data_IF_193195405460
#
_entry.id   IF_193195405460
#
_cell.length_a   1.000
_cell.length_b   1.000
_cell.length_c   1.000
_cell.angle_alpha   90.00
_cell.angle_beta   90.00
_cell.angle_gamma   90.00
#
_symmetry.space_group_name_H-M   'P 1'
#
loop_
_entity.id
_entity.type
_entity.pdbx_description
1 polymer ?
#
# COMPACT_ATOMS: atom_id res chain seq x y z
N UNK A 1 3.50 6.47 -22.32
CA UNK A 1 3.84 4.47 -22.25
C UNK A 1 2.59 4.43 -23.48
N UNK A 2 2.84 3.99 -24.59
CA UNK A 2 1.53 2.99 -25.43
C UNK A 2 1.78 1.74 -25.15
N UNK A 3 0.69 1.22 -23.87
CA UNK A 3 0.55 -0.20 -23.53
C UNK A 3 -0.19 -0.87 -24.66
N UNK A 4 0.43 -2.10 -25.33
CA UNK A 4 -0.13 -2.71 -25.60
C UNK A 4 -0.98 -3.80 -25.09
N UNK A 5 -2.35 -4.28 -25.55
CA UNK A 5 -3.18 -4.89 -24.55
C UNK A 5 -3.66 -5.89 -25.88
N UNK A 6 -3.71 -7.33 -25.66
CA UNK A 6 -4.27 -8.18 -25.96
C UNK A 6 -5.31 -9.24 -25.04
N UNK A 7 -6.01 -10.50 -25.84
CA UNK A 7 -6.55 -11.56 -24.77
C UNK A 7 -5.56 -12.54 -24.64
N UNK A 8 -5.23 -13.13 -23.54
CA UNK A 8 -4.19 -13.81 -23.56
C UNK A 8 -4.63 -15.46 -24.72
N UNK A 9 -6.01 -15.24 -24.60
CA UNK A 9 -6.26 -16.59 -25.71
C UNK A 9 -5.31 -16.24 -26.96
N UNK A 10 -5.04 -14.70 -27.47
CA UNK A 10 -4.60 -14.68 -28.76
C UNK A 10 -3.12 -14.38 -29.08
N UNK A 11 -2.76 -14.42 -27.98
CA UNK A 11 -1.14 -14.23 -27.47
C UNK A 11 -0.22 -14.92 -27.24
N UNK A 12 -1.04 -16.17 -26.71
CA UNK A 12 -0.51 -17.27 -25.39
C UNK A 12 0.49 -18.45 -25.90
N UNK A 13 0.30 -18.56 -27.04
CA UNK A 13 1.66 -19.19 -27.99
C UNK A 13 2.65 -18.69 -28.68
N UNK A 14 2.44 -17.17 -28.37
CA UNK A 14 3.62 -16.29 -28.86
C UNK A 14 4.37 -16.06 -27.85
N UNK A 15 4.53 -16.32 -26.38
CA UNK A 15 4.61 -16.29 -24.89
C UNK A 15 5.62 -16.85 -24.92
N UNK A 16 7.20 -16.61 -24.18
CA UNK A 16 8.09 -17.27 -23.56
C UNK A 16 7.69 -17.18 -22.13
N UNK A 17 7.00 -16.22 -21.69
CA UNK A 17 6.62 -15.98 -20.23
C UNK A 17 5.26 -14.86 -20.17
N UNK A 18 4.82 -15.94 -19.43
CA UNK A 18 3.53 -15.39 -18.64
C UNK A 18 3.89 -14.92 -17.38
N UNK A 19 3.33 -13.75 -16.56
CA UNK A 19 3.16 -13.57 -15.28
C UNK A 19 2.24 -13.34 -15.18
N UNK A 20 1.77 -13.99 -13.82
CA UNK A 20 0.10 -13.92 -13.05
C UNK A 20 0.50 -12.76 -12.21
N UNK A 21 -0.25 -11.65 -12.45
CA UNK A 21 -0.59 -10.43 -11.22
C UNK A 21 -1.60 -10.44 -10.65
N UNK A 22 -2.53 -9.75 -10.68
CA UNK A 22 -3.73 -9.43 -10.11
C UNK A 22 -5.10 -10.37 -10.55
N UNK A 23 -4.79 -10.62 -11.85
CA UNK A 23 -5.96 -11.72 -12.54
C UNK A 23 -5.31 -12.88 -12.89
N UNK A 24 -6.27 -14.00 -11.75
CA UNK A 24 -6.01 -14.92 -11.85
C UNK A 24 -5.82 -15.76 -13.46
N UNK A 25 -4.77 -16.37 -13.77
CA UNK A 25 -4.25 -17.62 -15.07
C UNK A 25 -5.37 -18.82 -14.70
N UNK A 26 -5.83 -19.38 -15.61
CA UNK A 26 -6.68 -20.44 -15.55
C UNK A 26 -5.69 -21.93 -15.61
N UNK A 27 -5.93 -22.94 -15.33
CA UNK A 27 -5.26 -24.33 -15.40
C UNK A 27 -4.80 -24.51 -16.86
N UNK A 28 -6.14 -24.49 -17.54
CA UNK A 28 -5.93 -24.78 -19.22
C UNK A 28 -4.82 -23.42 -20.50
N UNK A 29 -4.80 -22.47 -19.40
CA UNK A 29 -3.73 -21.15 -19.82
C UNK A 29 -2.54 -21.90 -19.58
N UNK A 30 -2.13 -22.14 -18.57
CA UNK A 30 -0.67 -22.61 -18.23
C UNK A 30 -0.76 -23.96 -18.74
N UNK A 31 -1.46 -24.56 -18.82
CA UNK A 31 -1.10 -26.02 -19.56
C UNK A 31 -0.47 -25.38 -21.30
N UNK A 32 -1.48 -24.65 -22.00
CA UNK A 32 -0.69 -24.45 -23.33
C UNK A 32 0.54 -23.67 -23.25
N UNK A 33 0.94 -22.57 -22.16
CA UNK A 33 1.95 -22.13 -22.22
C UNK A 33 3.56 -23.86 -22.30
N UNK A 34 2.95 -24.16 -21.08
CA UNK A 34 4.13 -25.41 -21.47
C UNK A 34 3.94 -26.45 -22.36
N UNK A 35 3.10 -26.54 -23.13
CA UNK A 35 3.09 -27.49 -24.18
C UNK A 35 4.26 -26.83 -25.68
N UNK A 36 4.20 -25.45 -25.52
CA UNK A 36 5.20 -25.10 -26.41
C UNK A 36 6.24 -24.47 -25.64
N UNK A 37 6.51 -24.63 -24.46
CA UNK A 37 8.26 -24.48 -23.88
C UNK A 37 7.81 -23.61 -23.15
N UNK A 38 6.82 -22.56 -23.11
CA UNK A 38 6.72 -21.45 -22.44
C UNK A 38 6.66 -22.13 -20.77
N UNK A 39 6.92 -20.19 -20.24
CA UNK A 39 7.51 -20.43 -18.74
C UNK A 39 6.30 -19.40 -18.13
N UNK A 40 5.82 -19.79 -17.19
CA UNK A 40 4.69 -18.91 -15.86
C UNK A 40 4.96 -19.12 -14.60
N UNK A 41 4.60 -17.72 -14.18
CA UNK A 41 5.06 -17.26 -13.13
C UNK A 41 3.80 -16.65 -12.41
N UNK A 42 3.59 -16.75 -10.46
CA UNK A 42 2.75 -15.97 -10.06
C UNK A 42 3.85 -14.71 -9.77
N UNK A 43 3.28 -13.68 -9.37
CA UNK A 43 3.54 -12.28 -9.23
C UNK A 43 2.91 -12.12 -8.07
N UNK A 44 3.24 -13.01 -6.78
CA UNK A 44 2.22 -11.75 -5.36
C UNK A 44 2.95 -11.02 -4.59
N UNK A 45 1.87 -10.31 -4.23
CA UNK A 45 1.68 -8.60 -3.82
C UNK A 45 0.80 -8.53 -3.23
N UNK A 46 -0.25 -9.66 -2.52
CA UNK A 46 -1.41 -9.85 -1.46
C UNK A 46 -0.95 -10.57 -0.41
N UNK A 47 -0.98 -10.18 0.74
CA UNK A 47 -0.79 -11.62 1.62
C UNK A 47 -1.88 -12.73 1.76
N UNK A 48 -2.01 -13.22 0.61
CA UNK A 48 -2.91 -14.42 0.77
C UNK A 48 -2.63 -15.43 1.54
N UNK A 49 -1.67 -16.00 2.01
CA UNK A 49 -1.89 -16.55 3.53
C UNK A 49 -2.83 -16.47 4.52
N UNK A 50 -2.87 -14.95 5.27
CA UNK A 50 -3.90 -14.28 5.80
C UNK A 50 -5.14 -14.46 5.06
N UNK A 51 -4.86 -14.12 4.39
CA UNK A 51 -6.64 -13.85 3.09
C UNK A 51 -7.37 -15.49 3.61
N UNK A 52 -6.23 -16.60 3.20
CA UNK A 52 -6.92 -17.88 3.42
C UNK A 52 -7.23 -18.35 4.88
N UNK A 53 -6.00 -17.84 5.63
CA UNK A 53 -6.41 -17.99 7.45
C UNK A 53 -8.11 -17.37 8.16
N UNK A 54 -8.55 -15.97 7.12
CA UNK A 54 -9.83 -15.14 7.61
C UNK A 54 -10.96 -16.14 6.90
N UNK A 55 -10.59 -16.40 5.95
CA UNK A 55 -11.50 -17.08 4.95
C UNK A 55 -12.13 -18.08 5.71
N UNK A 56 -10.88 -19.16 6.26
CA UNK A 56 -11.14 -20.28 7.10
C UNK A 56 -12.15 -19.77 8.15
N UNK A 57 -11.38 -19.05 9.34
CA UNK A 57 -11.78 -19.31 10.51
C UNK A 57 -13.56 -18.07 10.38
N UNK A 58 -13.40 -16.98 9.85
CA UNK A 58 -14.95 -16.47 9.74
C UNK A 58 -15.74 -16.83 8.70
N UNK A 59 -15.64 -17.96 7.96
CA UNK A 59 -16.88 -18.34 6.96
C UNK A 59 -16.95 -17.61 5.70
N UNK A 60 -16.00 -16.96 5.23
CA UNK A 60 -15.93 -16.06 4.14
C UNK A 60 -16.10 -16.76 3.13
N UNK A 61 -16.21 -16.05 1.97
CA UNK A 61 -16.29 -16.66 0.58
C UNK A 61 -15.22 -17.16 0.41
N UNK A 62 -14.57 -18.37 -0.15
CA UNK A 62 -13.07 -18.88 -0.39
C UNK A 62 -13.10 -17.99 -1.45
N UNK A 63 -11.70 -16.70 -1.50
CA UNK A 63 -11.16 -16.37 -2.54
C UNK A 63 -10.47 -17.32 -3.94
N UNK A 64 -10.01 -17.09 -5.17
CA UNK A 64 -9.77 -18.00 -6.06
C UNK A 64 -8.19 -18.00 -5.77
N UNK A 65 -7.80 -17.58 -4.34
CA UNK A 65 -6.07 -17.78 -3.95
C UNK A 65 -5.23 -19.01 -4.80
N UNK A 66 -5.73 -19.69 -5.03
CA UNK A 66 -5.14 -21.22 -5.04
C UNK A 66 -6.40 -21.90 -5.79
N UNK A 67 -5.93 -22.00 -7.37
CA UNK A 67 -7.18 -22.68 -8.39
C UNK A 67 -6.30 -23.83 -8.96
N UNK A 68 -5.54 -24.95 -7.93
CA UNK A 68 -4.24 -25.74 -8.93
C UNK A 68 -3.77 -25.36 -10.00
N UNK A 69 -3.53 -24.27 -10.42
CA UNK A 69 -2.30 -24.05 -11.47
C UNK A 69 -1.04 -24.31 -11.16
N UNK A 70 -0.18 -24.49 -11.63
CA UNK A 70 1.20 -25.15 -11.61
C UNK A 70 1.71 -24.26 -12.27
N UNK A 71 2.77 -23.45 -11.28
CA UNK A 71 3.76 -22.31 -12.34
C UNK A 71 4.81 -23.06 -12.01
N UNK A 72 5.75 -22.46 -12.88
CA UNK A 72 7.24 -22.77 -12.30
C UNK A 72 7.99 -21.58 -11.10
N UNK A 73 7.23 -20.74 -10.84
CA UNK A 73 8.07 -19.92 -9.92
C UNK A 73 7.22 -19.15 -9.05
N UNK A 74 6.65 -18.61 -8.25
CA UNK A 74 6.38 -17.92 -7.67
C UNK A 74 7.26 -16.62 -6.85
N UNK A 75 7.00 -15.33 -7.76
CA UNK A 75 7.88 -13.90 -7.16
C UNK A 75 7.02 -12.92 -6.17
N UNK A 76 7.26 -12.92 -5.06
CA UNK A 76 6.91 -12.37 -3.98
C UNK A 76 7.49 -11.01 -3.97
N UNK A 77 7.22 -10.31 -3.41
CA UNK A 77 7.62 -8.44 -2.83
C UNK A 77 8.28 -9.21 -1.43
N UNK A 78 8.74 -8.20 -0.58
CA UNK A 78 9.73 -8.54 0.59
C UNK A 78 8.64 -8.88 1.72
N UNK A 79 7.61 -8.33 1.77
CA UNK A 79 6.86 -8.32 3.07
C UNK A 79 6.06 -9.75 3.13
N UNK A 80 6.23 -10.50 2.32
CA UNK A 80 5.57 -11.82 1.94
C UNK A 80 6.60 -12.73 2.73
N UNK A 81 7.96 -11.88 3.12
CA UNK A 81 8.92 -13.91 3.14
C UNK A 81 8.98 -14.28 4.16
N UNK A 82 8.71 -13.65 5.41
CA UNK A 82 8.23 -14.21 6.53
C UNK A 82 7.07 -15.44 6.80
N UNK A 83 6.06 -14.38 6.16
CA UNK A 83 4.80 -15.42 6.49
C UNK A 83 4.35 -16.35 5.37
N UNK A 84 4.68 -15.56 3.77
CA UNK A 84 4.01 -16.54 2.91
C UNK A 84 4.87 -17.21 2.14
N UNK A 85 5.86 -17.26 2.52
CA UNK A 85 7.40 -17.76 1.56
C UNK A 85 6.76 -19.59 1.08
N UNK A 86 7.13 -19.99 2.44
CA UNK A 86 6.40 -21.48 2.47
C UNK A 86 5.09 -22.05 2.22
N UNK A 87 4.16 -20.83 2.82
CA UNK A 87 2.44 -21.68 2.03
C UNK A 87 2.39 -20.82 0.65
N UNK A 88 3.63 -20.16 -0.29
CA UNK A 88 3.71 -19.79 -1.49
C UNK A 88 4.12 -21.29 -2.11
N UNK A 89 5.19 -21.76 -1.40
CA UNK A 89 6.05 -23.12 -2.16
C UNK A 89 5.19 -24.41 -2.06
N UNK A 90 4.67 -24.53 -1.13
CA UNK A 90 4.14 -25.71 -1.00
C UNK A 90 2.68 -25.56 -1.53
N UNK A 91 1.73 -24.73 -1.34
CA UNK A 91 0.21 -24.80 -2.34
C UNK A 91 0.73 -24.89 -3.59
N UNK A 92 1.54 -23.90 -4.33
CA UNK A 92 1.92 -24.33 -5.77
C UNK A 92 2.77 -25.16 -6.11
N UNK A 93 3.51 -26.05 -5.53
CA UNK A 93 4.46 -27.17 -5.89
C UNK A 93 5.53 -26.76 -6.39
N UNK A 94 5.77 -25.20 -6.55
CA UNK A 94 7.40 -24.89 -6.89
C UNK A 94 8.12 -24.16 -5.87
N UNK A 95 9.03 -23.09 -6.37
CA UNK A 95 10.23 -22.55 -5.49
C UNK A 95 9.21 -21.41 -5.42
N UNK A 96 10.00 -20.31 -4.48
CA UNK A 96 8.94 -18.70 -4.60
C UNK A 96 10.23 -18.10 -4.15
N UNK A 97 10.41 -16.96 -4.66
CA UNK A 97 11.75 -15.76 -4.82
C UNK A 97 11.06 -14.67 -4.38
N UNK A 98 12.19 -13.90 -3.11
CA UNK A 98 11.51 -12.37 -3.40
C UNK A 98 12.33 -11.37 -4.21
N UNK A 99 10.96 -10.66 -4.46
CA UNK A 99 11.83 -9.86 -5.86
C UNK A 99 11.92 -8.45 -5.21
N UNK A 100 12.75 -7.38 -6.07
CA UNK A 100 12.30 -6.27 -5.51
C UNK A 100 11.05 -5.43 -5.84
N UNK A 101 10.46 -4.83 -4.12
CA UNK A 101 8.96 -4.26 -5.01
C UNK A 101 9.60 -2.76 -6.19
N UNK A 102 8.85 -2.58 -7.00
CA UNK A 102 8.91 -2.42 -8.10
C UNK A 102 7.32 -0.82 -8.21
N UNK A 103 7.89 0.07 -8.46
CA UNK A 103 7.15 1.74 -7.91
C UNK A 103 7.27 2.38 -9.31
N UNK A 104 6.40 2.99 -9.79
CA UNK A 104 6.31 4.17 -10.99
C UNK A 104 5.34 5.48 -10.57
N UNK A 105 5.96 6.56 -10.75
CA UNK A 105 4.98 7.25 -10.95
C UNK A 105 3.82 7.75 -12.22
N UNK A 106 4.72 7.23 -12.67
CA UNK A 106 3.27 6.96 -13.97
C UNK A 106 1.65 7.14 -13.86
N UNK A 107 1.43 6.25 -13.21
CA UNK A 107 -0.32 6.36 -12.80
C UNK A 107 -0.49 7.45 -11.94
N UNK A 108 0.51 7.92 -10.60
CA UNK A 108 0.31 8.88 -9.73
C UNK A 108 0.59 10.41 -10.86
N UNK A 109 1.20 10.29 -11.86
CA UNK A 109 1.27 11.78 -13.11
C UNK A 109 -0.02 11.92 -13.64
N UNK A 110 -0.53 10.90 -13.68
CA UNK A 110 -1.78 10.83 -14.73
C UNK A 110 -3.12 11.39 -13.96
N UNK A 111 -2.82 11.33 -12.73
CA UNK A 111 -4.22 11.56 -11.67
C UNK A 111 -3.78 13.21 -11.67
N UNK A 112 -2.77 13.45 -11.23
CA UNK A 112 -2.26 14.73 -10.99
C UNK A 112 -1.88 15.47 -12.26
N UNK A 113 -1.79 15.13 -13.60
CA UNK A 113 -2.31 15.71 -14.45
C UNK A 113 -3.43 16.59 -14.86
N UNK A 114 -4.86 15.41 -14.39
CA UNK A 114 -5.90 15.22 -14.73
C UNK A 114 -6.62 16.59 -13.39
N UNK A 115 -5.91 16.80 -12.26
CA UNK A 115 -6.27 17.26 -11.26
C UNK A 115 -5.76 18.84 -11.65
N UNK A 116 -4.60 18.94 -12.05
CA UNK A 116 -4.38 20.10 -12.87
C UNK A 116 -5.01 20.82 -13.83
N UNK A 117 -5.65 20.23 -14.85
CA UNK A 117 -6.03 20.66 -16.08
C UNK A 117 -7.86 20.61 -15.85
N UNK A 118 -8.17 20.10 -14.91
CA UNK A 118 -9.62 19.85 -14.88
C UNK A 118 -9.71 20.89 -13.21
N UNK A 119 -9.43 21.35 -12.61
CA UNK A 119 -9.29 21.60 -11.18
C UNK A 119 -8.00 22.96 -11.25
N UNK A 120 -7.84 23.06 -12.01
CA UNK A 120 -6.31 23.92 -11.76
C UNK A 120 -5.86 24.12 -10.02
N UNK A 121 -5.72 22.66 -9.58
CA UNK A 121 -4.83 22.33 -8.82
C UNK A 121 -3.73 21.82 -8.31
N UNK A 122 -2.66 22.18 -7.78
CA UNK A 122 -1.23 21.52 -7.92
C UNK A 122 -0.81 20.30 -6.89
N UNK A 123 -0.50 19.51 -6.98
CA UNK A 123 -0.59 18.35 -6.09
C UNK A 123 0.85 18.27 -5.37
N UNK A 124 1.23 18.04 -3.92
CA UNK A 124 2.03 17.84 -3.48
C UNK A 124 2.17 19.02 -2.01
N UNK A 125 2.45 18.53 -0.96
CA UNK A 125 2.72 18.92 0.67
C UNK A 125 3.23 20.76 -0.16
N UNK A 126 2.56 21.46 1.02
CA UNK A 126 3.52 22.71 0.90
C UNK A 126 3.15 23.57 2.16
N UNK A 127 4.72 23.22 3.04
CA UNK A 127 5.25 23.50 4.08
C UNK A 127 4.11 25.09 4.31
N UNK A 128 3.52 25.19 5.87
CA UNK A 128 2.86 26.67 6.24
C UNK A 128 2.76 26.35 7.55
N UNK A 129 4.19 26.70 8.03
CA UNK A 129 4.50 26.93 9.64
C UNK A 129 3.21 27.98 10.39
N UNK A 130 2.29 28.67 8.98
CA UNK A 130 0.89 29.65 10.35
C UNK A 130 -0.09 28.27 10.61
N UNK A 131 -0.04 27.34 9.64
CA UNK A 131 -1.02 26.31 9.82
C UNK A 131 -0.92 25.35 11.11
N UNK A 132 -1.28 26.31 12.24
CA UNK A 132 -1.34 24.80 13.82
C UNK A 132 -2.00 24.06 13.33
N UNK A 133 -3.27 23.44 12.99
CA UNK A 133 -4.01 22.60 12.79
C UNK A 133 -3.64 22.06 11.47
N UNK A 134 -3.71 20.36 11.59
CA UNK A 134 -3.20 20.07 10.96
C UNK A 134 -4.61 18.93 10.35
N UNK A 135 -4.82 18.99 8.81
CA UNK A 135 -5.94 17.73 8.75
C UNK A 135 -5.08 16.14 8.59
N UNK A 136 -5.80 15.01 9.04
CA UNK A 136 -4.66 13.98 8.83
C UNK A 136 -5.70 13.33 8.10
N UNK A 137 -5.37 11.70 7.24
CA UNK A 137 -5.99 10.84 6.76
C UNK A 137 -5.49 9.79 6.39
N UNK A 138 -5.99 8.43 7.13
CA UNK A 138 -5.60 7.15 7.00
C UNK A 138 -6.53 6.79 5.58
N UNK A 139 -5.22 6.00 4.91
CA UNK A 139 -5.90 4.79 3.60
C UNK A 139 -6.27 3.69 3.84
N UNK A 140 -6.22 2.77 5.11
CA UNK A 140 -6.05 1.61 4.83
C UNK A 140 -7.35 1.05 4.28
N UNK A 141 -7.18 -0.27 3.63
CA UNK A 141 -8.02 -0.92 2.94
C UNK A 141 -8.87 -1.45 3.74
N UNK A 142 -9.02 -1.70 5.21
CA UNK A 142 -9.80 -1.96 5.77
C UNK A 142 -10.60 -3.57 5.49
N UNK A 143 -9.68 -4.62 4.58
CA UNK A 143 -10.67 -5.56 4.08
C UNK A 143 -9.89 -6.69 5.03
N UNK A 144 -8.98 -6.81 5.38
CA UNK A 144 -8.17 -7.70 6.05
C UNK A 144 -7.64 -7.20 7.49
N UNK A 145 -6.40 -8.48 8.28
CA UNK A 145 -6.61 -7.47 9.73
C UNK A 145 -4.82 -7.16 8.98
N UNK A 146 -4.54 -6.92 8.01
CA UNK A 146 -3.00 -6.82 8.05
C UNK A 146 -2.92 -5.30 8.03
N UNK A 147 -4.45 -4.50 7.24
CA UNK A 147 -4.06 -3.16 7.11
C UNK A 147 -5.52 -2.63 7.37
N UNK A 148 -5.78 -2.09 8.34
CA UNK A 148 -6.97 -2.05 9.07
C UNK A 148 -6.74 -0.39 9.81
N UNK A 149 -8.23 -0.03 9.72
CA UNK A 149 -8.15 1.91 10.47
C UNK A 149 -8.16 1.73 12.26
N UNK A 150 -8.16 1.07 12.82
CA UNK A 150 -8.05 0.76 14.20
C UNK A 150 -7.53 1.48 14.59
N UNK A 151 -5.92 0.97 14.53
CA UNK A 151 -4.51 2.02 15.59
C UNK A 151 -4.55 3.29 14.74
N UNK A 152 -4.80 3.83 13.39
CA UNK A 152 -4.37 4.79 13.11
C UNK A 152 -5.51 5.95 13.66
N UNK A 153 -7.01 5.20 14.38
CA UNK A 153 -7.81 5.94 14.98
C UNK A 153 -7.05 6.24 16.26
N UNK A 154 -6.96 5.11 17.12
CA UNK A 154 -6.63 5.60 18.67
C UNK A 154 -5.42 6.45 18.42
N UNK A 155 -4.22 6.29 17.45
CA UNK A 155 -3.32 7.56 17.54
C UNK A 155 -3.89 8.92 17.02
N UNK A 156 -4.62 9.07 16.31
CA UNK A 156 -5.60 10.29 16.09
C UNK A 156 -5.99 10.96 17.23
N UNK A 157 -7.31 10.02 17.95
CA UNK A 157 -7.34 10.05 19.57
C UNK A 157 -6.79 10.44 20.61
N UNK A 158 -5.41 9.52 20.58
CA UNK A 158 -4.71 10.41 21.97
C UNK A 158 -3.98 11.19 21.34
N UNK A 159 -3.67 11.89 20.05
CA UNK A 159 -2.82 13.16 19.74
C UNK A 159 -4.33 14.12 20.11
N UNK A 160 -5.09 14.06 19.58
CA UNK A 160 -6.57 14.74 20.04
C UNK A 160 -6.94 14.77 21.50
N UNK A 161 -6.87 14.42 22.31
CA UNK A 161 -6.65 14.31 23.72
C UNK A 161 -5.69 15.06 24.26
N UNK A 162 -4.42 15.07 24.02
CA UNK A 162 -3.38 15.77 24.36
C UNK A 162 -3.11 16.76 23.71
N UNK A 163 -3.76 17.21 22.84
CA UNK A 163 -3.82 18.52 21.80
C UNK A 163 -4.58 18.88 20.94
N UNK A 164 -5.71 19.22 21.43
CA UNK A 164 -7.29 19.17 20.70
C UNK A 164 -6.82 20.04 19.08
N UNK A 165 -6.04 21.07 19.92
CA UNK A 165 -6.22 22.64 18.98
C UNK A 165 -4.84 22.34 17.81
N UNK A 166 -4.32 21.32 17.65
CA UNK A 166 -3.79 20.65 16.19
C UNK A 166 -4.39 19.91 15.87
N UNK A 167 -5.05 19.22 15.57
CA UNK A 167 -5.73 18.07 14.92
C UNK A 167 -6.84 19.47 14.09
N UNK A 168 -7.45 19.84 12.86
CA UNK A 168 -8.29 20.43 12.39
C UNK A 168 -9.31 18.98 11.99
N UNK A 169 -8.73 18.10 11.48
CA UNK A 169 -9.93 17.20 11.27
C UNK A 169 -9.19 15.76 10.73
N UNK A 170 -9.82 14.51 10.98
CA UNK A 170 -9.25 12.99 10.53
C UNK A 170 -10.12 12.65 9.62
N UNK A 171 -9.74 11.75 8.19
CA UNK A 171 -10.36 11.53 7.54
C UNK A 171 -10.20 10.21 7.01
N UNK A 172 -10.86 9.21 7.89
CA UNK A 172 -10.73 7.87 7.68
C UNK A 172 -11.09 7.14 6.33
N UNK A 173 -10.47 7.20 5.37
CA UNK A 173 -10.72 6.42 3.98
C UNK A 173 -11.26 4.86 3.90
N UNK A 174 -11.86 4.31 2.96
CA UNK A 174 -11.91 3.07 2.72
C UNK A 174 -12.84 2.52 4.11
N UNK A 175 -13.45 3.32 5.05
CA UNK A 175 -14.44 3.09 5.70
C UNK A 175 -16.05 3.26 6.41
N UNK A 176 -16.52 3.89 5.05
CA UNK A 176 -17.90 4.62 4.71
C UNK A 176 -18.60 3.21 4.45
N UNK A 177 -18.18 1.99 4.00
CA UNK A 177 -19.35 0.53 3.98
C UNK A 177 -18.77 -0.11 5.16
N UNK A 178 -18.13 0.07 6.14
CA UNK A 178 -18.34 -0.09 7.08
C UNK A 178 -19.13 0.71 9.10
N UNK A 179 -19.61 1.63 8.10
CA UNK A 179 -20.21 2.71 9.36
C UNK A 179 -21.40 1.70 10.00
N UNK A 180 -22.31 1.16 9.39
CA UNK A 180 -23.25 0.28 9.70
C UNK A 180 -22.91 -1.15 10.73
N UNK A 181 -21.68 -1.78 10.51
CA UNK A 181 -20.77 -2.51 11.74
C UNK A 181 -21.07 -2.27 13.06
N UNK A 182 -21.81 -3.00 13.70
CA UNK A 182 -21.58 -3.01 15.41
C UNK A 182 -20.30 -2.15 15.71
N UNK A 183 -19.25 -3.22 15.89
CA UNK A 183 -17.86 -3.12 16.44
C UNK A 183 -17.44 -1.99 15.95
N UNK A 184 -17.03 -1.54 14.85
CA UNK A 184 -16.62 -0.32 14.20
C UNK A 184 -17.49 1.02 14.89
N UNK A 185 -18.66 1.26 14.97
CA UNK A 185 -19.65 1.84 15.42
C UNK A 185 -19.57 2.59 16.71
N UNK A 186 -19.64 1.24 17.49
CA UNK A 186 -19.48 0.83 18.88
C UNK A 186 -17.78 1.48 19.03
N UNK A 187 -16.66 1.17 18.67
CA UNK A 187 -15.61 1.53 18.84
C UNK A 187 -15.10 3.15 18.71
N UNK A 188 -15.71 3.63 17.34
CA UNK A 188 -15.48 5.22 17.11
C UNK A 188 -16.40 6.04 17.66
N UNK A 189 -17.88 5.73 18.20
CA UNK A 189 -18.95 6.32 18.71
C UNK A 189 -17.84 6.41 20.12
N UNK A 190 -17.31 6.32 21.16
CA UNK A 190 -16.42 6.06 21.98
C UNK A 190 -15.24 7.18 22.03
N UNK A 191 -15.09 7.68 20.69
CA UNK A 191 -13.79 8.51 20.71
C UNK A 191 -14.31 9.82 20.89
N UNK A 192 -13.36 11.06 21.11
CA UNK A 192 -13.63 12.44 21.15
C UNK A 192 -13.46 13.18 19.74
N UNK A 193 -12.96 12.32 18.43
CA UNK A 193 -12.51 12.86 17.43
C UNK A 193 -14.41 12.58 17.21
N UNK A 194 -15.07 11.67 17.01
CA UNK A 194 -16.73 11.59 16.93
C UNK A 194 -17.25 12.77 17.19
N UNK A 195 -17.23 12.45 18.71
CA UNK A 195 -18.59 13.07 19.30
C UNK A 195 -18.09 14.68 19.14
N UNK A 196 -17.00 15.11 18.56
CA UNK A 196 -16.64 16.56 18.60
C UNK A 196 -16.32 16.69 17.19
N UNK A 197 -17.30 15.97 16.15
CA UNK A 197 -17.13 16.09 14.77
C UNK A 197 -15.83 16.57 14.10
N UNK A 198 -14.76 15.63 14.68
CA UNK A 198 -13.37 16.30 14.32
C UNK A 198 -13.16 14.76 13.24
N UNK A 199 -13.56 13.31 13.21
CA UNK A 199 -13.52 12.60 12.06
C UNK A 199 -14.83 12.52 11.41
N UNK A 200 -14.57 11.90 10.30
CA UNK A 200 -15.57 11.25 8.95
C UNK A 200 -14.88 9.97 8.58
N UNK A 201 -16.06 9.45 8.17
CA UNK A 201 -15.54 8.20 7.75
C UNK A 201 -15.82 8.12 6.03
N UNK A 202 -15.06 7.91 5.41
CA UNK A 202 -14.91 8.01 3.98
C UNK A 202 -15.11 6.77 3.03
N UNK A 203 -15.32 7.03 1.57
CA UNK A 203 -15.28 6.38 0.54
C UNK A 203 -13.82 5.51 0.50
N UNK A 204 -13.79 5.60 -1.16
CA UNK A 204 -12.67 5.01 -1.59
C UNK A 204 -12.37 5.93 -2.39
N UNK A 205 -10.99 7.09 -2.29
CA UNK A 205 -10.73 7.82 -3.46
C UNK A 205 -9.70 7.73 -4.26
N UNK A 206 -9.24 7.97 -5.36
CA UNK A 206 -8.07 8.26 -5.44
C UNK A 206 -6.70 8.95 -4.83
N UNK A 207 -5.88 8.72 -4.56
CA UNK A 207 -5.41 9.27 -3.31
C UNK A 207 -4.31 10.58 -3.76
N UNK A 208 -3.81 10.51 -4.55
CA UNK A 208 -3.53 12.19 -5.30
C UNK A 208 -4.23 13.21 -5.34
N UNK A 209 -5.37 12.79 -5.56
CA UNK A 209 -6.89 13.61 -5.76
C UNK A 209 -6.93 14.12 -4.10
N UNK A 210 -7.28 13.65 -3.19
CA UNK A 210 -7.87 13.69 -2.09
C UNK A 210 -6.97 14.17 -1.18
N UNK A 211 -5.43 13.75 -1.48
CA UNK A 211 -4.29 14.56 -0.39
C UNK A 211 -4.21 16.00 -0.82
N UNK A 212 -4.34 16.10 -2.12
CA UNK A 212 -4.20 17.85 -3.21
C UNK A 212 -5.56 18.72 -2.31
N UNK A 213 -6.82 18.18 -2.12
CA UNK A 213 -7.70 18.57 -1.40
C UNK A 213 -7.95 19.05 -0.34
N UNK A 214 -7.63 17.70 0.74
CA UNK A 214 -8.29 17.67 2.06
C UNK A 214 -6.74 17.13 2.98
N UNK A 215 -5.52 17.08 2.54
CA UNK A 215 -4.50 16.32 3.21
C UNK A 215 -3.53 17.45 3.62
N UNK A 216 -2.94 17.46 4.83
CA UNK A 216 -1.90 17.55 5.51
C UNK A 216 -1.00 16.77 5.76
N UNK A 217 -1.07 15.69 6.24
CA UNK A 217 -0.16 14.49 7.26
C UNK A 217 -1.22 13.04 6.88
N UNK A 218 -0.76 12.37 6.10
CA UNK A 218 -0.96 10.59 5.84
C UNK A 218 -0.38 9.81 6.82
N UNK A 219 -1.52 9.63 8.10
CA UNK A 219 -1.16 8.40 8.93
C UNK A 219 -1.49 6.78 8.77
N UNK A 220 -0.77 6.18 8.60
CA UNK A 220 -1.16 4.20 7.90
C UNK A 220 -0.28 3.64 9.48
N UNK A 221 -0.95 2.62 9.49
CA UNK A 221 -0.89 1.32 9.80
C UNK A 221 -0.35 0.10 9.23
N UNK A 222 0.10 -0.87 9.50
CA UNK A 222 0.07 -1.83 8.79
C UNK A 222 1.04 -3.02 9.57
N UNK A 223 0.45 -4.74 9.92
CA UNK A 223 0.76 -5.62 9.96
C UNK A 223 0.93 -6.18 9.12
N UNK A 224 2.73 -7.05 8.95
CA UNK A 224 2.84 -8.23 8.06
C UNK A 224 2.54 -7.45 7.03
N UNK A 225 2.63 -6.29 6.41
CA UNK A 225 2.44 -6.15 4.92
C UNK A 225 3.19 -4.60 4.64
N UNK A 226 4.25 -4.28 5.08
CA UNK A 226 5.01 -3.07 5.20
C UNK A 226 5.23 -2.28 4.03
N UNK A 227 4.76 -2.95 2.75
CA UNK A 227 5.18 -1.94 1.03
C UNK A 227 3.27 -1.86 0.64
N UNK A 228 3.23 -0.72 0.59
CA UNK A 228 2.19 -0.16 0.20
C UNK A 228 2.42 1.19 -1.02
N UNK A 229 1.91 0.78 -2.20
CA UNK A 229 1.79 1.82 -3.46
C UNK A 229 1.10 3.50 -2.96
N UNK A 230 0.28 3.43 -1.95
CA UNK A 230 -0.16 4.65 -1.42
C UNK A 230 1.07 5.35 -0.19
N UNK A 231 1.75 4.80 -0.06
CA UNK A 231 2.93 5.04 0.84
C UNK A 231 4.43 6.05 -0.14
N UNK A 232 3.83 5.25 -1.46
CA UNK A 232 5.12 6.22 -2.19
C UNK A 232 4.33 7.17 -2.91
N UNK A 233 3.16 7.30 -3.18
CA UNK A 233 2.17 8.09 -3.44
C UNK A 233 2.38 9.21 -2.37
N UNK A 234 2.17 9.38 -1.51
CA UNK A 234 2.34 9.96 0.09
C UNK A 234 3.54 10.45 0.10
N UNK A 235 4.83 9.81 -0.56
CA UNK A 235 6.13 10.48 -0.07
C UNK A 235 6.33 10.82 -1.38
N UNK A 236 6.05 10.61 -2.51
CA UNK A 236 5.98 11.67 -4.03
C UNK A 236 5.93 13.23 -3.70
N UNK A 237 4.38 12.81 -3.16
CA UNK A 237 3.97 14.44 -2.59
C UNK A 237 4.34 14.85 -1.94
N UNK A 238 5.25 14.64 -1.51
CA UNK A 238 6.08 15.29 -0.32
C UNK A 238 5.32 15.37 0.94
N UNK A 239 3.98 14.69 1.27
CA UNK A 239 3.02 14.78 2.84
C UNK A 239 4.80 14.17 3.83
N UNK A 240 4.00 15.00 4.98
CA UNK A 240 4.13 13.84 6.03
C UNK A 240 3.86 12.76 5.87
N UNK A 241 4.58 11.55 6.27
CA UNK A 241 3.68 10.28 5.99
C UNK A 241 4.04 9.49 7.25
N UNK A 242 2.97 9.38 8.46
CA UNK A 242 3.58 8.42 9.86
C UNK A 242 3.27 6.96 9.48
N UNK A 243 3.91 6.13 9.94
CA UNK A 243 4.03 4.62 9.59
C UNK A 243 4.53 3.44 10.42
N UNK A 244 3.99 2.30 10.96
CA UNK A 244 5.08 0.87 11.62
C UNK A 244 5.85 0.25 10.33
N UNK A 245 6.16 1.07 9.47
CA UNK A 245 6.97 -0.24 8.62
C UNK A 245 8.39 -0.53 8.61
N UNK A 246 8.52 -1.39 9.16
CA UNK A 246 10.14 -1.75 9.12
C UNK A 246 10.69 -1.97 7.65
N UNK A 247 10.06 -2.25 6.51
CA UNK A 247 10.39 -2.50 4.98
C UNK A 247 10.84 -1.08 4.49
N UNK A 248 10.98 0.29 5.42
CA UNK A 248 10.82 1.20 4.66
C UNK A 248 11.99 1.69 5.44
N UNK A 249 13.32 2.27 4.81
CA UNK A 249 14.67 2.81 5.42
C UNK A 249 14.00 3.59 6.55
N UNK A 250 15.14 3.64 7.29
CA UNK A 250 15.20 4.43 8.38
C UNK A 250 15.48 5.80 8.22
N UNK A 251 14.66 6.81 8.58
CA UNK A 251 14.15 8.28 8.16
C UNK A 251 13.43 8.77 7.04
N UNK A 252 13.02 7.56 6.38
CA UNK A 252 12.22 7.74 5.61
C UNK A 252 10.53 8.04 5.91
N UNK A 253 9.46 8.63 6.06
CA UNK A 253 8.79 8.71 6.62
C UNK A 253 9.18 9.22 8.20
N UNK A 254 8.14 8.86 9.09
CA UNK A 254 7.97 9.45 10.65
C UNK A 254 7.67 8.23 10.73
N UNK A 255 8.37 6.79 11.59
CA UNK A 255 8.35 5.29 12.26
C UNK A 255 7.90 6.18 13.56
N UNK A 256 6.92 4.64 13.79
CA UNK A 256 6.47 4.54 15.11
C UNK A 256 6.45 2.65 15.76
N UNK A 257 6.50 2.41 16.36
CA UNK A 257 6.91 1.25 16.60
C UNK A 257 5.55 0.25 16.51
N UNK A 258 5.47 -0.78 15.94
CA UNK A 258 4.03 -1.72 15.99
C UNK A 258 3.19 -1.48 16.23
N UNK A 259 2.21 -1.69 16.87
CA UNK A 259 1.10 -1.25 17.39
C UNK A 259 0.60 0.10 18.66
N UNK A 260 1.81 0.40 18.85
CA UNK A 260 1.92 1.72 20.37
C UNK A 260 1.14 2.43 19.39
N UNK A 261 -0.24 2.94 19.49
CA UNK A 261 -0.91 4.24 19.87
C UNK A 261 -0.20 5.44 20.89
N UNK A 262 0.67 5.33 22.10
CA UNK A 262 0.99 6.28 22.27
C UNK A 262 2.31 6.84 22.04
N UNK A 263 3.29 6.54 21.03
CA UNK A 263 4.02 6.49 20.36
C UNK A 263 3.91 7.29 19.47
N UNK A 264 2.96 6.55 18.38
CA UNK A 264 2.43 7.29 17.33
C UNK A 264 1.56 8.87 17.24
N UNK A 265 1.22 8.32 18.67
CA UNK A 265 0.61 10.23 18.82
C UNK A 265 1.69 11.38 19.19
N UNK A 266 2.59 10.81 19.58
CA UNK A 266 3.89 11.83 20.17
C UNK A 266 4.49 11.92 18.70
N UNK A 267 4.37 10.87 17.46
CA UNK A 267 5.35 11.42 16.77
C UNK A 267 4.26 12.30 15.84
N UNK A 268 2.87 12.05 16.20
CA UNK A 268 2.33 12.61 14.84
C UNK A 268 2.17 14.17 15.16
N UNK A 269 2.15 14.55 16.73
CA UNK A 269 2.39 15.85 17.14
C UNK A 269 3.38 16.51 17.00
N UNK A 270 5.02 15.90 17.16
CA UNK A 270 5.77 16.12 16.89
C UNK A 270 5.66 16.47 15.21
N UNK A 271 5.36 16.03 14.19
CA UNK A 271 5.31 15.89 12.83
C UNK A 271 4.07 17.27 12.42
N UNK A 272 3.58 17.86 13.51
CA UNK A 272 2.67 19.04 12.91
C UNK A 272 3.71 20.10 13.75
N UNK A 273 4.35 20.34 14.61
CA UNK A 273 5.24 21.04 15.36
C UNK A 273 6.34 21.35 14.10
N UNK A 274 7.29 20.27 13.65
CA UNK A 274 8.26 20.20 12.84
C UNK A 274 8.55 19.79 11.52
N UNK A 275 7.73 19.32 10.88
CA UNK A 275 8.05 19.08 9.55
C UNK A 275 8.16 19.89 8.89
N UNK A 276 8.00 20.80 8.64
CA UNK A 276 7.74 22.14 7.98
C UNK A 276 9.36 22.61 8.03
N UNK A 277 9.78 22.79 8.74
CA UNK A 277 11.01 23.06 9.63
C UNK A 277 12.49 21.98 8.54
N UNK A 278 11.87 20.63 8.47
CA UNK A 278 12.63 19.91 7.78
C UNK A 278 12.39 19.41 6.73
N UNK A 279 11.35 19.64 5.79
CA UNK A 279 10.90 19.13 4.55
C UNK A 279 11.12 19.54 3.45
N UNK A 280 12.80 20.00 3.08
CA UNK A 280 13.24 20.00 2.57
C UNK A 280 14.54 18.44 2.58
N UNK A 281 14.85 18.57 3.50
CA UNK A 281 15.78 16.89 4.17
C UNK A 281 14.95 16.00 4.20
N UNK A 282 13.46 16.02 4.35
CA UNK A 282 12.30 14.80 4.28
C UNK A 282 12.22 14.80 2.89
N UNK A 283 12.00 16.16 2.00
CA UNK A 283 12.14 15.46 0.19
C UNK A 283 12.69 14.30 -0.22
N UNK A 284 14.26 15.17 -0.12
CA UNK A 284 15.42 14.66 -0.62
C UNK A 284 15.73 12.75 -0.15
N UNK A 285 15.15 12.30 1.14
CA UNK A 285 15.10 11.38 1.74
C UNK A 285 13.97 10.08 1.38
N UNK A 286 13.03 10.79 0.97
CA UNK A 286 11.89 10.45 0.24
C UNK A 286 12.13 10.00 -1.14
N UNK A 287 12.94 10.99 -1.88
CA UNK A 287 12.99 11.22 -3.39
C UNK A 287 14.75 9.63 -3.61
N UNK A 288 15.23 9.63 -2.71
CA UNK A 288 16.54 9.05 -2.57
C UNK A 288 15.82 7.59 -2.35
N UNK A 289 14.37 7.14 -1.59
CA UNK A 289 13.94 6.08 -1.56
C UNK A 289 13.05 5.82 -2.83
N UNK A 290 12.28 6.19 -3.36
CA UNK A 290 11.29 6.15 -4.25
C UNK A 290 12.59 6.08 -5.81
N UNK A 291 13.29 6.33 -5.60
CA UNK A 291 14.26 6.40 -7.14
C UNK A 291 14.82 4.95 -7.02
N UNK A 292 14.73 4.37 -5.04
CA UNK A 292 15.24 2.79 -5.09
C UNK A 292 14.06 2.34 -6.04
N UNK A 293 13.20 2.33 -6.03
CA UNK A 293 12.12 1.37 -6.43
C UNK A 293 11.29 1.65 -7.77
N UNK A 294 12.22 2.37 -8.64
CA UNK A 294 12.25 2.17 -10.22
C UNK A 294 12.08 1.35 -11.19
N UNK A 295 11.21 1.02 -11.56
CA UNK A 295 11.82 -0.56 -12.97
C UNK A 295 13.02 -0.21 -13.42
N UNK A 296 13.71 1.29 -13.72
CA UNK A 296 14.96 1.37 -14.64
C UNK A 296 16.04 1.64 -13.51
N UNK A 297 16.02 0.99 -11.94
CA UNK A 297 17.26 0.97 -11.01
C UNK A 297 17.71 0.04 -11.63
N UNK A 298 18.98 0.01 -11.50
CA UNK A 298 20.31 -1.36 -12.23
C UNK A 298 19.91 -2.61 -11.25
N UNK A 299 19.95 -1.76 -9.64
CA UNK A 299 19.59 -3.05 -8.56
C UNK A 299 18.40 -3.91 -9.06
N UNK A 300 17.43 -3.23 -9.20
CA UNK A 300 15.94 -4.20 -9.79
C UNK A 300 16.07 -4.80 -10.94
N UNK A 301 17.10 -4.04 -11.94
CA UNK A 301 16.98 -4.62 -13.43
C UNK A 301 17.92 -6.02 -12.50
N UNK A 302 19.12 -6.28 -12.54
CA UNK A 302 19.93 -6.60 -12.28
C UNK A 302 19.05 -8.17 -11.40
N UNK A 303 18.40 -7.63 -10.48
CA UNK A 303 17.36 -8.61 -9.58
C UNK A 303 16.35 -9.52 -10.18
N UNK A 304 15.74 -8.96 -11.24
CA UNK A 304 14.87 -9.69 -12.55
C UNK A 304 15.22 -10.21 -13.04
N UNK A 305 16.60 -9.40 -13.44
CA UNK A 305 17.03 -10.75 -14.73
C UNK A 305 17.40 -12.03 -14.27
N UNK A 306 18.35 -12.08 -12.87
CA UNK A 306 18.67 -13.02 -11.89
C UNK A 306 17.50 -13.74 -12.15
N UNK A 307 16.56 -13.86 -11.59
CA UNK A 307 15.28 -14.32 -11.80
C UNK A 307 14.83 -15.15 -13.03
N UNK A 308 14.75 -14.50 -13.58
CA UNK A 308 14.36 -14.95 -15.46
C UNK A 308 15.44 -15.47 -15.87
N UNK A 309 17.16 -15.56 -15.51
CA UNK A 309 17.73 -16.79 -15.74
C UNK A 309 17.69 -18.28 -14.99
N UNK A 310 17.07 -17.97 -13.75
CA UNK A 310 17.14 -18.99 -13.26
C UNK A 310 15.94 -19.80 -13.76
N UNK A 311 14.84 -19.02 -14.28
CA UNK A 311 13.76 -19.41 -14.89
C UNK A 311 14.29 -20.50 -16.11
N UNK A 312 14.85 -19.95 -17.13
CA UNK A 312 14.98 -20.46 -18.31
C UNK A 312 16.38 -21.11 -18.00
N UNK A 313 17.02 -21.49 -17.14
CA UNK A 313 18.36 -22.79 -17.17
C UNK A 313 17.76 -24.06 -16.55
#
# INVERSE_FOLDING_TARGET
MNLKFAYIEDVIESLDLLIEGTLIIEPHQVTRMHEHGGKVVSYKMGNDFIMDIENFLFDKKAGRVFNGTTFDAVWMIPQHENTCKSYFSIMNRCPSYVVPPIWSPVFCDQVIKRIKEQHNLDFGYKPNSDKKAKRIASFEANINVVKNSFTPILIAEQAYREQPNKIQHVYMCNTYDKKDNPTFFNFIGRTNLVNDGVMTVEGRYQMPDFLTRYVDIVLSHQWENGLNYAYNDALYGGYPFIHNSKLIPKGVGYYYDQFDAFEGAKVLLDVIDNHDKHHEEYVKRANEYLDSQLPTNPVNIYMYEKELKRLFS
#
